data_IF_580409865479
#
_entry.id   IF_580409865479
#
_cell.length_a   1.000
_cell.length_b   1.000
_cell.length_c   1.000
_cell.angle_alpha   90.00
_cell.angle_beta   90.00
_cell.angle_gamma   90.00
#
_symmetry.space_group_name_H-M   'P 1'
#
loop_
_entity.id
_entity.type
_entity.pdbx_description
1 polymer ?
#
# COMPACT_ATOMS: atom_id res chain seq x y z
N UNK A 1 -18.31 -10.87 -24.56
CA UNK A 1 -18.11 -9.48 -23.92
C UNK A 1 -19.14 -9.03 -22.35
N UNK A 2 -20.33 -9.59 -22.97
CA UNK A 2 -21.62 -9.32 -21.72
C UNK A 2 -21.29 -9.80 -20.59
N UNK A 3 -20.70 -11.32 -20.36
CA UNK A 3 -20.13 -12.54 -19.13
C UNK A 3 -19.37 -11.63 -18.07
N UNK A 4 -18.32 -10.80 -18.84
CA UNK A 4 -16.74 -10.76 -18.55
C UNK A 4 -16.98 -9.35 -17.80
N UNK A 5 -18.13 -8.29 -18.22
CA UNK A 5 -18.59 -7.31 -17.50
C UNK A 5 -19.43 -7.03 -16.19
N UNK A 6 -20.20 -8.40 -16.12
CA UNK A 6 -20.81 -9.05 -15.27
C UNK A 6 -20.13 -9.51 -14.11
N UNK A 7 -19.04 -9.81 -14.43
CA UNK A 7 -18.12 -10.75 -13.44
C UNK A 7 -17.73 -9.46 -13.16
N UNK A 8 -16.54 -8.51 -13.42
CA UNK A 8 -16.17 -7.21 -13.11
C UNK A 8 -16.89 -6.53 -12.36
N UNK A 9 -18.15 -6.15 -12.56
CA UNK A 9 -18.76 -5.05 -11.55
C UNK A 9 -19.56 -6.34 -10.53
N UNK A 10 -19.94 -7.44 -9.98
CA UNK A 10 -19.76 -7.52 -9.22
C UNK A 10 -18.29 -8.32 -8.17
N UNK A 11 -17.33 -8.10 -8.88
CA UNK A 11 -16.40 -8.61 -8.23
C UNK A 11 -16.11 -6.85 -7.55
N UNK A 12 -16.06 -5.62 -8.15
CA UNK A 12 -16.42 -4.73 -7.58
C UNK A 12 -17.18 -4.12 -6.51
N UNK A 13 -18.11 -4.78 -6.86
CA UNK A 13 -19.36 -4.73 -5.25
C UNK A 13 -18.84 -5.47 -4.28
N UNK A 14 -18.19 -6.58 -4.03
CA UNK A 14 -18.17 -7.56 -3.14
C UNK A 14 -16.46 -6.57 -2.27
N UNK A 15 -15.82 -5.87 -3.30
CA UNK A 15 -14.46 -5.19 -2.72
C UNK A 15 -14.78 -3.70 -1.94
N UNK A 16 -16.43 -3.33 -2.97
CA UNK A 16 -16.63 -1.82 -1.85
C UNK A 16 -17.46 -2.69 -1.06
N UNK A 17 -18.09 -3.06 -0.65
CA UNK A 17 -18.67 -3.82 0.39
C UNK A 17 -17.37 -3.67 1.48
N UNK A 18 -16.57 -5.07 1.18
CA UNK A 18 -15.27 -4.83 1.97
C UNK A 18 -14.60 -3.72 2.51
N UNK A 19 -14.57 -2.94 1.79
CA UNK A 19 -13.98 -1.38 1.93
C UNK A 19 -14.73 -0.40 3.14
N UNK A 20 -15.78 -0.59 2.97
CA UNK A 20 -16.85 0.34 3.90
C UNK A 20 -16.35 -0.69 5.43
N UNK A 21 -16.63 -2.20 5.30
CA UNK A 21 -16.88 -2.38 6.48
C UNK A 21 -15.10 -2.51 7.31
N UNK A 22 -13.97 -2.38 6.14
CA UNK A 22 -12.88 -2.43 6.69
C UNK A 22 -12.59 -1.05 7.00
N UNK A 23 -12.76 0.33 6.27
CA UNK A 23 -12.94 1.02 7.44
C UNK A 23 -13.91 1.21 8.23
N UNK A 24 -15.02 0.96 8.83
CA UNK A 24 -15.24 1.10 9.92
C UNK A 24 -14.81 0.35 11.16
N UNK A 25 -14.47 -1.05 11.07
CA UNK A 25 -14.42 -2.48 12.00
C UNK A 25 -13.22 -2.69 11.82
N UNK A 26 -12.22 -2.81 10.73
CA UNK A 26 -10.62 -3.45 11.07
C UNK A 26 -10.82 -4.89 10.44
N UNK A 27 -10.05 -5.13 10.11
CA UNK A 27 -9.82 -6.84 9.48
C UNK A 27 -10.22 -7.72 10.47
N UNK A 28 -9.93 -7.82 11.36
CA UNK A 28 -10.52 -9.22 12.30
C UNK A 28 -11.93 -8.87 12.31
N UNK A 29 -12.63 -7.72 12.81
CA UNK A 29 -14.37 -8.31 12.81
C UNK A 29 -15.04 -8.50 11.74
N UNK A 30 -14.21 -8.16 10.39
CA UNK A 30 -14.74 -8.37 8.79
C UNK A 30 -14.99 -9.89 8.53
N UNK A 31 -16.03 -10.85 8.28
CA UNK A 31 -16.45 -11.61 7.81
C UNK A 31 -16.81 -11.63 6.42
N UNK A 32 -16.88 -13.13 5.78
CA UNK A 32 -17.40 -13.04 4.38
C UNK A 32 -18.92 -13.08 4.53
N UNK A 33 -19.45 -13.58 5.74
CA UNK A 33 -20.66 -12.99 5.71
C UNK A 33 -21.40 -11.71 5.82
N UNK A 34 -20.48 -10.73 6.65
CA UNK A 34 -20.58 -9.03 6.69
C UNK A 34 -20.32 -9.01 5.30
N UNK A 35 -19.63 -8.84 4.81
CA UNK A 35 -19.11 -8.62 3.56
C UNK A 35 -20.71 -8.92 2.35
N UNK A 36 -21.02 -10.34 2.28
CA UNK A 36 -22.01 -10.55 1.79
C UNK A 36 -23.34 -9.98 1.85
N UNK A 37 -23.64 -9.66 3.04
CA UNK A 37 -24.73 -8.65 3.80
C UNK A 37 -24.54 -7.57 2.57
N UNK A 38 -23.74 -6.39 3.04
CA UNK A 38 -22.91 -5.44 1.94
C UNK A 38 -23.48 -5.73 0.92
N UNK A 39 -23.78 -6.94 0.16
CA UNK A 39 -23.97 -6.86 -1.48
C UNK A 39 -25.52 -7.23 -1.76
N UNK A 40 -25.60 -6.84 -3.52
CA UNK A 40 -26.88 -7.50 -4.02
C UNK A 40 -26.95 -9.37 -3.90
N UNK A 41 -26.11 -9.78 -3.22
CA UNK A 41 -25.72 -11.45 -3.88
C UNK A 41 -26.14 -11.99 -2.83
N UNK A 42 -26.32 -13.03 -2.64
CA UNK A 42 -26.52 -13.80 -1.95
C UNK A 42 -24.98 -14.72 -1.05
N UNK A 43 -24.86 -15.02 0.08
CA UNK A 43 -23.54 -15.56 0.88
C UNK A 43 -22.60 -17.02 -0.71
N UNK A 44 -23.64 -17.65 -1.20
CA UNK A 44 -23.17 -19.04 -1.53
C UNK A 44 -22.39 -18.21 -3.45
N UNK A 45 -23.06 -16.85 -3.92
CA UNK A 45 -22.80 -16.52 -5.31
C UNK A 45 -21.64 -15.48 -4.85
N UNK A 46 -20.85 -14.95 -3.20
CA UNK A 46 -19.78 -14.50 -3.25
C UNK A 46 -18.72 -15.45 -3.35
N UNK A 47 -18.73 -16.52 -2.66
CA UNK A 47 -17.76 -17.98 -2.90
C UNK A 47 -17.66 -17.95 -4.35
N UNK A 48 -18.56 -17.84 -5.40
CA UNK A 48 -17.71 -18.44 -7.08
C UNK A 48 -17.10 -17.34 -7.14
N UNK A 49 -16.64 -16.32 -6.69
CA UNK A 49 -15.48 -15.01 -6.35
C UNK A 49 -14.30 -15.20 -5.83
N UNK A 50 -14.24 -15.20 -4.78
CA UNK A 50 -13.73 -15.09 -3.56
C UNK A 50 -13.88 -16.29 -2.34
N UNK A 51 -12.79 -17.13 -2.29
CA UNK A 51 -12.78 -18.28 -1.60
C UNK A 51 -12.79 -18.12 0.13
N UNK A 52 -12.26 -17.23 0.43
CA UNK A 52 -11.84 -16.61 1.94
C UNK A 52 -11.84 -14.91 1.64
N UNK A 53 -12.12 -14.52 2.95
CA UNK A 53 -11.79 -13.14 3.20
C UNK A 53 -10.52 -12.37 2.79
N UNK A 54 -9.62 -12.99 3.06
CA UNK A 54 -8.12 -12.85 2.26
C UNK A 54 -7.82 -12.81 0.96
N UNK A 55 -8.37 -13.23 0.57
CA UNK A 55 -8.59 -13.07 -1.35
C UNK A 55 -9.24 -11.56 -1.32
N UNK A 56 -10.61 -11.43 -0.91
CA UNK A 56 -11.27 -10.09 -0.49
C UNK A 56 -10.25 -8.75 -0.32
N UNK A 57 -9.53 -9.18 0.78
CA UNK A 57 -9.02 -7.99 1.11
C UNK A 57 -7.56 -8.33 -0.16
N UNK A 58 -7.02 -8.95 -0.21
CA UNK A 58 -6.05 -8.96 -1.49
C UNK A 58 -6.23 -8.07 -2.76
N UNK A 59 -7.72 -8.49 -3.07
CA UNK A 59 -8.15 -7.55 -4.31
C UNK A 59 -8.83 -6.27 -3.78
N UNK A 60 -8.93 -5.40 -2.61
CA UNK A 60 -9.01 -4.77 -2.31
C UNK A 60 -7.68 -3.95 -2.00
N UNK A 61 -6.63 -4.73 -1.87
CA UNK A 61 -5.27 -4.00 -1.32
C UNK A 61 -4.54 -3.99 -2.96
N UNK A 62 -5.13 -4.92 -4.10
CA UNK A 62 -4.36 -4.20 -5.24
C UNK A 62 -5.18 -2.93 -5.98
N UNK A 63 -6.34 -3.12 -5.76
CA UNK A 63 -7.05 -1.71 -5.84
C UNK A 63 -6.42 -0.36 -5.49
N UNK A 64 -5.98 -0.54 -4.05
CA UNK A 64 -5.70 0.53 -3.69
C UNK A 64 -4.36 1.01 -4.16
N UNK A 65 -3.63 -0.18 -4.59
CA UNK A 65 -2.36 0.13 -5.01
C UNK A 65 -2.59 1.01 -6.48
N UNK A 66 -2.80 -0.02 -7.09
CA UNK A 66 -3.41 0.80 -8.62
C UNK A 66 -4.16 2.28 -8.07
N UNK A 67 -5.05 2.43 -7.77
CA UNK A 67 -5.27 4.07 -7.47
C UNK A 67 -4.16 5.17 -7.21
N UNK A 68 -3.43 4.38 -5.98
CA UNK A 68 -2.04 5.19 -5.97
C UNK A 68 -0.91 4.95 -7.18
N UNK A 69 -1.30 4.15 -8.02
CA UNK A 69 -0.35 4.02 -9.37
C UNK A 69 -0.74 5.31 -10.11
N UNK A 70 -2.43 5.06 -10.36
CA UNK A 70 -2.35 6.74 -10.74
C UNK A 70 -2.20 7.91 -10.66
N UNK A 71 -1.89 8.01 -9.27
CA UNK A 71 -1.34 9.05 -8.70
C UNK A 71 0.13 9.12 -9.04
N UNK A 72 1.18 8.14 -8.78
CA UNK A 72 2.63 8.09 -9.14
C UNK A 72 2.79 8.50 -10.56
N UNK A 73 1.65 7.60 -11.71
CA UNK A 73 1.87 7.89 -13.02
C UNK A 73 1.35 9.49 -13.41
N UNK A 74 0.56 10.31 -12.72
CA UNK A 74 0.15 11.58 -12.57
C UNK A 74 1.89 12.71 -12.26
N UNK A 75 2.09 11.87 -11.22
CA UNK A 75 3.41 12.66 -10.76
C UNK A 75 4.57 12.55 -11.92
N UNK A 76 4.78 11.10 -12.35
CA UNK A 76 5.88 10.89 -13.39
C UNK A 76 5.33 11.84 -14.71
N UNK A 77 4.65 12.16 -15.27
CA UNK A 77 3.90 12.72 -16.21
C UNK A 77 4.36 14.69 -16.00
N UNK A 78 4.77 14.93 -14.94
CA UNK A 78 4.78 16.51 -14.72
C UNK A 78 5.79 16.87 -15.45
N UNK A 79 5.66 18.50 -15.89
CA UNK A 79 6.98 19.29 -16.63
C UNK A 79 7.69 19.60 -15.40
N UNK A 80 9.14 19.71 -15.90
CA UNK A 80 9.91 20.13 -15.34
C UNK A 80 11.00 19.44 -14.74
N UNK A 81 11.89 19.67 -13.83
CA UNK A 81 12.86 18.78 -12.90
C UNK A 81 12.68 19.49 -11.50
N UNK A 82 11.81 19.11 -10.64
CA UNK A 82 11.63 19.45 -9.03
C UNK A 82 13.18 19.47 -8.22
N UNK A 83 13.85 20.08 -7.44
CA UNK A 83 14.69 19.87 -6.37
C UNK A 83 14.37 18.53 -6.09
N UNK A 84 15.55 18.09 -4.84
CA UNK A 84 15.14 17.40 -3.47
C UNK A 84 14.16 17.31 -3.04
N UNK A 85 13.73 18.68 -2.25
CA UNK A 85 12.34 19.16 -1.35
C UNK A 85 10.82 19.01 -2.37
N UNK A 86 11.39 19.16 -3.45
CA UNK A 86 10.23 19.52 -4.15
C UNK A 86 9.66 18.03 -4.74
N UNK A 87 10.43 16.74 -4.63
CA UNK A 87 10.42 15.45 -5.57
C UNK A 87 9.86 14.84 -3.89
N UNK A 88 10.27 14.90 -3.18
CA UNK A 88 9.85 14.03 -1.66
C UNK A 88 8.99 15.22 -1.17
N UNK A 89 8.00 16.27 -1.40
CA UNK A 89 7.24 16.34 -1.14
C UNK A 89 6.03 16.39 -1.98
N UNK A 90 6.55 16.29 -3.36
CA UNK A 90 5.27 15.40 -4.36
C UNK A 90 5.05 13.77 -3.86
N UNK A 91 6.31 13.23 -3.94
CA UNK A 91 5.76 11.29 -3.36
C UNK A 91 4.94 11.75 -2.45
N UNK A 92 5.59 12.16 -1.32
CA UNK A 92 4.58 12.41 0.00
C UNK A 92 3.22 12.52 -0.49
N UNK A 93 2.78 13.44 -1.41
CA UNK A 93 1.52 13.93 -1.84
C UNK A 93 1.00 12.81 -2.22
N UNK A 94 1.42 12.10 -3.03
CA UNK A 94 1.01 10.91 -4.02
C UNK A 94 -0.12 9.89 -2.65
N UNK A 95 0.52 10.23 -1.53
CA UNK A 95 -0.20 9.29 -0.65
C UNK A 95 -1.47 9.95 -0.15
N UNK A 96 -1.24 10.73 0.26
CA UNK A 96 -2.67 11.82 0.66
C UNK A 96 -3.83 11.28 0.32
N UNK A 97 -4.97 10.75 1.69
CA UNK A 97 -6.29 10.48 1.15
C UNK A 97 -6.57 9.33 1.13
N UNK A 98 -5.25 8.68 0.90
CA UNK A 98 -4.55 6.97 0.58
C UNK A 98 -4.38 6.35 2.07
N UNK A 99 -5.34 6.54 3.22
CA UNK A 99 -5.42 6.07 4.85
C UNK A 99 -5.65 4.60 4.31
N UNK A 100 -6.51 4.03 3.47
CA UNK A 100 -7.08 2.59 3.57
C UNK A 100 -5.67 1.60 2.83
N UNK A 101 -4.82 2.26 2.22
CA UNK A 101 -3.57 2.00 1.43
C UNK A 101 -2.64 1.56 2.68
N UNK A 102 -2.47 2.49 3.62
CA UNK A 102 -1.71 2.56 4.64
C UNK A 102 -2.10 1.86 5.35
N UNK A 103 -3.35 1.42 5.65
CA UNK A 103 -3.64 0.56 6.90
C UNK A 103 -3.57 -0.85 6.46
N UNK A 104 -4.04 -1.17 4.93
CA UNK A 104 -3.76 -2.00 4.63
C UNK A 104 -2.35 -2.86 4.71
N UNK A 105 -0.87 -1.45 4.42
CA UNK A 105 0.28 -2.21 4.52
C UNK A 105 0.47 -2.48 5.79
N UNK A 106 -0.03 -2.23 7.01
CA UNK A 106 0.32 -1.94 8.29
C UNK A 106 0.01 -3.70 8.72
N UNK A 107 -0.63 -4.25 8.37
CA UNK A 107 -1.14 -5.78 7.91
C UNK A 107 -0.48 -6.52 7.45
N UNK A 108 -0.49 -8.32 8.59
CA UNK A 108 0.87 -9.31 8.44
C UNK A 108 0.32 -9.85 6.61
N UNK A 109 1.11 -9.56 5.83
CA UNK A 109 1.15 -10.09 4.29
C UNK A 109 1.29 -11.20 4.64
N UNK A 110 1.75 -12.66 5.54
CA UNK A 110 1.82 -13.79 5.34
C UNK A 110 0.39 -14.52 5.61
N UNK A 111 -0.28 -13.94 6.56
CA UNK A 111 -1.69 -14.61 7.12
C UNK A 111 -2.19 -14.26 5.37
N UNK A 112 -2.33 -13.38 4.92
CA UNK A 112 -3.25 -12.96 3.74
C UNK A 112 -2.81 -13.67 2.39
N UNK A 113 -1.58 -14.02 2.14
CA UNK A 113 -1.00 -14.82 1.07
C UNK A 113 -1.45 -16.51 1.60
N UNK A 114 -1.35 -17.03 3.13
CA UNK A 114 -1.18 -18.10 3.56
C UNK A 114 -2.91 -18.66 3.35
N UNK A 115 -3.49 -17.86 3.22
CA UNK A 115 -5.31 -18.14 2.73
C UNK A 115 -5.75 -17.87 1.57
N UNK A 116 -4.50 -17.52 0.64
CA UNK A 116 -4.98 -17.32 -0.74
C UNK A 116 -4.45 -17.77 -2.27
N UNK A 117 -5.59 -17.59 -2.96
CA UNK A 117 -4.91 -18.61 -4.19
C UNK A 117 -4.07 -18.07 -4.88
N UNK A 118 -3.34 -18.58 -5.47
CA UNK A 118 -1.89 -18.10 -6.15
C UNK A 118 -2.38 -16.49 -7.30
N UNK A 119 -3.61 -16.85 -7.78
CA UNK A 119 -4.13 -16.51 -9.10
C UNK A 119 -4.04 -14.87 -8.33
N UNK A 120 -4.89 -14.97 -7.14
CA UNK A 120 -5.22 -13.81 -6.39
C UNK A 120 -4.12 -12.70 -6.00
N UNK A 121 -3.33 -13.71 -5.31
CA UNK A 121 -1.72 -13.52 -4.96
C UNK A 121 -1.32 -12.75 -6.16
N UNK A 122 -1.35 -13.50 -7.08
CA UNK A 122 -0.31 -12.88 -9.21
C UNK A 122 -1.11 -11.23 -8.82
N UNK A 123 -2.39 -11.05 -9.01
CA UNK A 123 -3.14 -10.14 -9.42
C UNK A 123 -2.72 -9.27 -8.47
N UNK A 124 -2.78 -8.62 -7.19
CA UNK A 124 -1.81 -8.16 -6.19
C UNK A 124 -0.63 -7.66 -6.15
N UNK A 125 0.30 -8.86 -6.68
CA UNK A 125 1.66 -8.76 -7.41
C UNK A 125 1.68 -8.21 -7.89
N UNK A 126 0.90 -7.86 -9.21
CA UNK A 126 0.84 -7.15 -10.47
C UNK A 126 0.90 -5.67 -10.13
N UNK A 127 -0.25 -5.30 -9.43
CA UNK A 127 -0.63 -3.86 -9.02
C UNK A 127 0.82 -3.31 -8.02
N UNK A 128 1.53 -4.07 -7.08
CA UNK A 128 2.41 -3.81 -6.06
C UNK A 128 3.29 -3.22 -7.00
N UNK A 129 4.02 -4.50 -7.89
CA UNK A 129 5.18 -4.67 -9.13
C UNK A 129 4.54 -3.25 -9.59
N UNK A 130 3.72 -2.79 -10.55
CA UNK A 130 3.81 -1.56 -10.90
C UNK A 130 3.90 -0.11 -10.16
N UNK A 131 3.75 -0.14 -9.07
CA UNK A 131 3.91 1.16 -8.03
C UNK A 131 5.52 1.25 -8.11
N UNK A 132 6.50 -0.16 -7.55
CA UNK A 132 8.11 0.11 -7.57
C UNK A 132 8.40 0.27 -9.54
N UNK A 133 8.12 0.05 -10.49
CA UNK A 133 8.18 0.58 -11.36
C UNK A 133 7.91 2.09 -11.72
N UNK A 134 6.84 2.71 -11.38
CA UNK A 134 6.54 4.10 -11.59
C UNK A 134 8.04 4.88 -10.38
N UNK A 135 7.72 3.93 -9.21
CA UNK A 135 9.05 4.96 -8.42
C UNK A 135 10.30 5.00 -8.98
N UNK A 136 10.43 4.00 -9.69
CA UNK A 136 11.92 3.87 -9.91
C UNK A 136 11.96 5.06 -11.44
N UNK A 137 10.68 4.48 -11.93
CA UNK A 137 10.90 5.43 -13.25
C UNK A 137 10.73 7.24 -13.17
N UNK A 138 10.00 7.20 -11.65
CA UNK A 138 9.95 8.95 -11.47
C UNK A 138 11.70 9.06 -10.52
N UNK A 139 12.51 8.61 -9.99
CA UNK A 139 13.66 8.46 -10.01
C UNK A 139 14.54 8.58 -10.85
N UNK A 140 14.38 7.81 -12.27
CA UNK A 140 15.00 7.74 -13.30
C UNK A 140 15.37 9.21 -13.67
N UNK A 141 13.89 9.76 -14.11
CA UNK A 141 13.83 10.82 -14.68
C UNK A 141 13.72 12.51 -13.88
N UNK A 142 13.58 12.29 -12.70
CA UNK A 142 13.94 13.21 -12.24
C UNK A 142 15.19 13.72 -11.04
N UNK A 143 15.66 12.26 -11.37
CA UNK A 143 17.31 12.25 -10.59
C UNK A 143 18.08 11.63 -12.05
N UNK A 144 18.07 12.04 -13.07
CA UNK A 144 19.32 11.52 -14.00
C UNK A 144 20.68 10.71 -13.95
N UNK A 145 21.39 12.00 -12.55
CA UNK A 145 22.57 11.95 -11.77
C UNK A 145 21.95 10.54 -11.21
N UNK A 146 21.73 10.19 -10.27
CA UNK A 146 21.27 8.98 -9.19
C UNK A 146 22.05 7.73 -9.78
N UNK A 147 22.80 6.81 -9.61
CA UNK A 147 23.48 5.66 -10.33
C UNK A 147 21.97 4.32 -9.72
N UNK A 148 22.13 3.54 -10.66
CA UNK A 148 21.31 2.82 -10.64
C UNK A 148 21.24 1.64 -9.49
N UNK A 149 21.91 1.85 -8.43
CA UNK A 149 22.19 0.79 -7.29
C UNK A 149 21.50 2.36 -6.35
N UNK A 150 21.99 3.44 -6.41
CA UNK A 150 21.38 4.38 -5.69
C UNK A 150 19.57 4.36 -5.89
N UNK A 151 19.47 3.90 -6.77
CA UNK A 151 17.44 4.24 -7.09
C UNK A 151 17.34 2.62 -6.33
N UNK A 152 17.96 1.53 -6.82
CA UNK A 152 17.40 0.55 -6.24
C UNK A 152 17.79 0.43 -4.73
N UNK A 153 18.57 0.93 -4.28
CA UNK A 153 18.44 0.94 -2.94
C UNK A 153 17.61 2.07 -1.94
N UNK A 154 17.19 2.89 -2.93
CA UNK A 154 15.68 3.91 -1.75
C UNK A 154 14.90 2.87 -2.52
N UNK A 155 14.52 2.53 -3.70
CA UNK A 155 13.41 1.31 -3.05
C UNK A 155 13.11 0.31 -2.29
N UNK A 156 13.94 -0.10 -2.18
CA UNK A 156 14.35 -1.26 -0.92
C UNK A 156 14.51 -0.49 -0.18
N UNK A 157 14.72 0.74 0.22
CA UNK A 157 14.26 1.18 1.69
C UNK A 157 12.96 2.02 1.78
N UNK A 158 12.46 2.46 0.72
CA UNK A 158 11.04 3.06 0.62
C UNK A 158 10.46 2.31 1.04
N UNK A 159 10.01 1.24 0.26
CA UNK A 159 8.82 0.29 0.28
C UNK A 159 8.14 -0.20 1.42
N UNK A 160 9.99 -0.88 2.07
CA UNK A 160 9.21 -1.49 3.51
C UNK A 160 9.15 -0.45 4.80
N UNK A 161 9.51 0.74 4.65
CA UNK A 161 9.34 1.77 5.16
C UNK A 161 7.72 2.38 5.47
N UNK A 162 6.90 2.17 3.78
CA UNK A 162 5.38 2.25 4.06
C UNK A 162 4.91 1.73 4.93
N UNK A 163 5.50 0.47 5.37
CA UNK A 163 4.44 -0.57 6.15
C UNK A 163 4.68 -0.39 7.70
N UNK A 164 5.43 0.86 7.96
CA UNK A 164 5.55 1.28 9.81
C UNK A 164 4.41 2.74 9.46
N UNK A 165 4.28 3.09 8.43
CA UNK A 165 3.58 4.62 8.43
C UNK A 165 2.40 4.63 9.29
N UNK A 166 1.23 3.84 8.95
CA UNK A 166 -0.14 3.76 9.35
C UNK A 166 0.42 3.28 11.02
N UNK A 167 0.91 2.54 11.59
CA UNK A 167 1.23 2.19 12.87
C UNK A 167 1.45 3.62 13.74
N UNK A 168 2.47 4.36 13.24
CA UNK A 168 3.30 5.49 14.18
C UNK A 168 2.04 6.67 13.71
N UNK A 169 1.67 6.72 13.09
CA UNK A 169 0.84 7.86 12.19
C UNK A 169 -0.84 7.86 12.88
N UNK A 170 -1.51 6.66 13.37
CA UNK A 170 -2.88 6.55 13.26
C UNK A 170 -2.80 5.74 14.98
N UNK A 171 -2.73 6.45 15.59
CA UNK A 171 -2.51 6.11 17.53
C UNK A 171 -3.48 5.89 17.93
N UNK A 172 -4.27 4.47 18.22
CA UNK A 172 -5.28 4.36 18.81
C UNK A 172 -5.68 5.29 20.30
N UNK A 173 -6.86 5.76 20.75
CA UNK A 173 -6.71 6.10 22.42
C UNK A 173 -6.41 5.08 22.80
N UNK A 174 -6.41 3.57 23.34
CA UNK A 174 -5.68 2.49 24.19
C UNK A 174 -3.95 2.19 24.52
N UNK A 175 -3.43 2.96 22.78
CA UNK A 175 -1.99 3.09 22.93
C UNK A 175 -1.60 3.98 23.12
N UNK A 176 -2.39 5.46 23.03
CA UNK A 176 -2.20 6.62 23.79
C UNK A 176 -1.88 6.73 24.93
N UNK A 177 -3.07 5.94 25.95
CA UNK A 177 -3.17 5.93 27.33
C UNK A 177 -2.21 4.98 27.90
N UNK A 178 -1.64 3.85 26.74
CA UNK A 178 -0.78 2.77 27.76
C UNK A 178 0.77 3.70 27.23
N UNK A 179 1.30 4.58 26.29
CA UNK A 179 2.38 5.22 25.91
C UNK A 179 2.68 6.08 27.26
N UNK A 180 1.25 6.80 27.19
CA UNK A 180 1.25 7.75 29.00
C UNK A 180 1.78 7.72 29.59
N UNK A 181 1.56 6.10 30.33
CA UNK A 181 1.40 5.38 31.72
C UNK A 181 2.76 4.61 31.55
N UNK A 182 3.22 4.76 30.59
CA UNK A 182 5.12 4.00 30.44
C UNK A 182 5.73 5.12 30.25
N UNK A 183 5.58 6.62 30.31
CA UNK A 183 6.28 7.65 30.13
C UNK A 183 7.21 7.57 28.80
N UNK A 184 6.17 7.16 27.80
CA UNK A 184 6.85 7.38 25.98
C UNK A 184 6.22 8.09 25.79
N UNK A 185 7.62 9.01 25.25
CA UNK A 185 6.84 9.74 24.29
C UNK A 185 6.82 9.72 23.10
N UNK A 186 5.95 10.00 22.26
CA UNK A 186 4.64 10.00 21.07
C UNK A 186 4.82 10.96 20.06
N UNK A 187 5.44 11.29 19.40
CA UNK A 187 5.80 12.45 18.33
C UNK A 187 4.16 12.51 17.41
N UNK A 188 3.55 13.60 17.35
CA UNK A 188 1.94 13.47 16.60
C UNK A 188 2.54 14.11 15.33
N UNK A 189 3.19 13.12 14.65
CA UNK A 189 3.22 13.37 13.32
C UNK A 189 1.97 13.01 11.84
N UNK A 190 1.84 13.69 10.79
CA UNK A 190 0.98 12.89 10.13
C UNK A 190 1.90 11.96 8.93
N UNK A 191 1.18 11.31 8.68
CA UNK A 191 1.67 9.88 7.49
C UNK A 191 2.84 11.32 5.89
N UNK A 192 1.40 11.99 5.46
CA UNK A 192 2.56 13.65 4.61
C UNK A 192 4.13 13.04 5.03
N UNK A 193 3.59 14.20 6.36
CA UNK A 193 4.93 14.57 6.78
C UNK A 193 6.02 13.73 6.98
N UNK A 194 5.78 12.82 7.78
CA UNK A 194 6.84 11.42 7.87
C UNK A 194 7.32 10.74 6.75
N UNK A 195 6.48 10.96 5.87
CA UNK A 195 6.82 10.27 4.16
C UNK A 195 7.71 11.23 3.94
N UNK A 196 7.51 12.07 3.47
CA UNK A 196 8.37 13.65 3.29
C UNK A 196 9.42 13.70 3.90
N UNK A 197 9.70 13.87 4.96
CA UNK A 197 10.69 13.58 6.15
C UNK A 197 11.57 12.33 5.63
N UNK A 198 11.01 11.06 4.94
CA UNK A 198 12.20 9.89 5.16
C UNK A 198 12.46 9.91 3.74
N UNK A 199 11.65 10.60 2.78
CA UNK A 199 12.13 10.33 1.44
C UNK A 199 12.99 11.71 1.42
N UNK A 200 12.99 12.61 1.81
CA UNK A 200 14.36 13.94 1.83
C UNK A 200 15.17 13.14 2.26
N UNK A 201 15.42 12.11 3.32
CA UNK A 201 16.60 11.58 3.92
C UNK A 201 17.51 10.73 2.88
N UNK A 202 16.54 9.98 1.98
CA UNK A 202 16.45 9.09 1.50
C UNK A 202 17.23 9.89 -0.11
N UNK A 203 16.94 11.19 -0.29
CA UNK A 203 17.40 11.61 -1.53
C UNK A 203 18.49 12.25 -1.24
N UNK A 204 19.03 12.90 0.06
CA UNK A 204 20.12 13.43 0.29
C UNK A 204 21.38 12.55 1.00
N UNK A 205 20.98 11.77 1.04
CA UNK A 205 21.46 10.54 1.94
C UNK A 205 21.85 9.13 0.88
N UNK A 206 22.28 9.10 -0.29
CA UNK A 206 21.92 7.51 -0.69
C UNK A 206 23.02 5.93 0.18
N UNK A 207 21.65 5.28 0.27
CA UNK A 207 21.85 4.45 1.11
C UNK A 207 23.06 3.44 0.65
N UNK A 208 23.91 2.83 1.33
CA UNK A 208 24.64 1.63 0.95
C UNK A 208 24.05 0.65 0.42
N UNK A 209 24.74 -0.08 -0.70
CA UNK A 209 24.19 -1.28 -1.53
C UNK A 209 24.00 -1.98 -0.50
N UNK A 210 22.40 -2.60 -0.76
CA UNK A 210 22.62 -3.97 -0.34
C UNK A 210 23.75 -5.05 -0.25
N UNK A 211 24.34 -5.58 0.52
CA UNK A 211 25.47 -6.56 0.47
C UNK A 211 24.71 -8.32 -0.06
N UNK A 212 24.71 -8.23 -1.50
CA UNK A 212 24.43 -9.71 -2.21
C UNK A 212 24.92 -10.81 -0.83
N UNK A 213 24.26 -11.62 -0.66
CA UNK A 213 23.87 -12.85 0.04
C UNK A 213 24.93 -13.31 -0.86
N UNK A 214 25.66 -14.08 -0.89
CA UNK A 214 26.32 -15.13 -1.63
C UNK A 214 25.29 -16.54 -1.50
N UNK A 215 24.53 -17.05 -2.30
CA UNK A 215 24.22 -18.03 -2.03
C UNK A 215 24.88 -19.28 -2.10
N UNK A 216 24.97 -19.86 -1.42
CA UNK A 216 26.17 -21.27 -0.72
C UNK A 216 25.23 -21.81 -1.42
N UNK A 217 25.68 -22.84 -2.22
CA UNK A 217 24.93 -23.62 -2.67
C UNK A 217 25.15 -25.39 -1.07
#
# INVERSE_FOLDING_TARGET
MRSKRIEEDRTREIVDACERLYAATGFHAVSLRDIARETSMSRPSVYNYFRTKEEIFLALFAREYDRWNVALARLLARPGAPDDAALADALARTLRGRGILLRLLSMNLYDMEAGSRVENLTAFKRSYGESIRLVRAILARFRPGMAPAAREAFLWAFFPFLFGVHPYTAVTPKQRAAMTAAGVDFPTVGAEALVRSFVRALLSHPTPRPTERKTTR
#
